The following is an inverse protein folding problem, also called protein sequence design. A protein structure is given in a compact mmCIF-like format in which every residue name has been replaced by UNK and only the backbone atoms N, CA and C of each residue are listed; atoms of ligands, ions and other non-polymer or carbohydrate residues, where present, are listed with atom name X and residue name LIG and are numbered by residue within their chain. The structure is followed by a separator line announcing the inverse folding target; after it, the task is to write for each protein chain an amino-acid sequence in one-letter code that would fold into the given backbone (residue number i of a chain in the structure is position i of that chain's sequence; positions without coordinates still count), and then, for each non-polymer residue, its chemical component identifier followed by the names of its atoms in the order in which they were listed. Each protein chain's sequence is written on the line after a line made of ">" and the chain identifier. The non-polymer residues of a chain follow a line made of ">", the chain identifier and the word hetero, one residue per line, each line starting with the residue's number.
data_IF_141426325968
#
_entry.id   IF_141426325968
#
_cell.length_a   1.000
_cell.length_b   1.000
_cell.length_c   1.000
_cell.angle_alpha   90.00
_cell.angle_beta   90.00
_cell.angle_gamma   90.00
#
_symmetry.space_group_name_H-M   'P 1'
#
loop_
_entity.id
_entity.type
_entity.pdbx_description
1 polymer ?
2 non-polymer ?
3 non-polymer ?
4 water ?
#
# COMPACT_ATOMS: atom_id res chain seq x y z
N UNK A 1 -19.73 3.45 11.33
CA UNK A 1 -18.80 2.91 12.30
C UNK A 1 -17.62 2.24 11.65
N UNK A 2 -16.72 1.69 12.47
CA UNK A 2 -15.49 1.09 11.90
C UNK A 2 -15.74 -0.03 10.90
N UNK A 3 -16.73 -0.90 11.14
CA UNK A 3 -17.00 -1.97 10.19
C UNK A 3 -17.38 -1.43 8.82
N UNK A 4 -18.25 -0.42 8.77
CA UNK A 4 -18.65 0.17 7.50
C UNK A 4 -17.48 0.89 6.83
N UNK A 5 -16.70 1.64 7.62
CA UNK A 5 -15.53 2.30 7.04
C UNK A 5 -14.52 1.28 6.52
N UNK A 6 -14.38 0.14 7.21
CA UNK A 6 -13.49 -0.91 6.73
C UNK A 6 -13.99 -1.54 5.44
N UNK A 7 -15.31 -1.53 5.20
CA UNK A 7 -15.81 -1.97 3.89
C UNK A 7 -15.32 -1.04 2.80
N UNK A 8 -15.38 0.27 3.04
CA UNK A 8 -14.85 1.21 2.06
C UNK A 8 -13.36 0.97 1.84
N UNK A 9 -12.60 0.76 2.92
CA UNK A 9 -11.19 0.41 2.77
C UNK A 9 -10.99 -0.84 1.93
N UNK A 10 -11.79 -1.88 2.17
CA UNK A 10 -11.66 -3.08 1.36
C UNK A 10 -11.95 -2.79 -0.10
N UNK A 11 -12.92 -1.91 -0.37
CA UNK A 11 -13.20 -1.53 -1.75
C UNK A 11 -12.02 -0.85 -2.40
N UNK A 12 -11.39 0.08 -1.66
CA UNK A 12 -10.18 0.73 -2.15
C UNK A 12 -9.11 -0.30 -2.47
N UNK A 13 -8.88 -1.23 -1.54
CA UNK A 13 -7.84 -2.24 -1.73
C UNK A 13 -8.11 -3.06 -2.98
N UNK A 14 -9.36 -3.47 -3.18
CA UNK A 14 -9.70 -4.23 -4.37
C UNK A 14 -9.42 -3.42 -5.62
N UNK A 15 -9.75 -2.13 -5.59
CA UNK A 15 -9.44 -1.27 -6.73
C UNK A 15 -7.94 -1.17 -6.97
N UNK A 16 -7.13 -0.99 -5.92
CA UNK A 16 -5.69 -0.88 -6.12
C UNK A 16 -5.10 -2.14 -6.74
N UNK A 17 -5.71 -3.29 -6.49
CA UNK A 17 -5.25 -4.56 -7.03
C UNK A 17 -5.86 -4.90 -8.38
N UNK A 18 -6.76 -4.08 -8.90
CA UNK A 18 -7.52 -4.41 -10.10
C UNK A 18 -6.74 -4.07 -11.37
N UNK A 19 -7.21 -4.64 -12.50
CA UNK A 19 -6.52 -4.44 -13.77
C UNK A 19 -6.45 -2.97 -14.16
N UNK A 20 -7.44 -2.18 -13.73
CA UNK A 20 -7.50 -0.76 -14.06
C UNK A 20 -6.19 -0.03 -13.73
N UNK A 21 -5.54 -0.41 -12.63
CA UNK A 21 -4.35 0.29 -12.14
C UNK A 21 -3.08 -0.53 -12.27
N UNK A 22 -3.12 -1.66 -12.98
CA UNK A 22 -2.01 -2.61 -12.96
C UNK A 22 -0.74 -2.04 -13.57
N UNK A 23 -0.85 -1.06 -14.46
CA UNK A 23 0.34 -0.54 -15.12
C UNK A 23 1.31 0.10 -14.13
N UNK A 24 0.80 0.64 -13.03
CA UNK A 24 1.63 1.27 -12.01
C UNK A 24 1.50 0.66 -10.62
N UNK A 25 0.53 -0.23 -10.40
CA UNK A 25 0.39 -0.86 -9.09
C UNK A 25 1.26 -2.09 -8.93
N UNK A 26 1.69 -2.71 -10.03
CA UNK A 26 2.33 -4.02 -9.95
C UNK A 26 3.52 -4.09 -9.01
N UNK A 27 4.38 -3.08 -8.86
CA UNK A 27 5.50 -3.25 -7.92
C UNK A 27 5.05 -3.48 -6.50
N UNK A 28 3.83 -3.06 -6.16
CA UNK A 28 3.37 -3.06 -4.78
C UNK A 28 2.51 -4.28 -4.45
N UNK A 29 2.42 -5.24 -5.38
CA UNK A 29 1.53 -6.38 -5.19
C UNK A 29 2.03 -7.32 -4.09
N UNK A 30 3.33 -7.52 -3.99
CA UNK A 30 3.90 -8.52 -3.09
C UNK A 30 5.06 -7.92 -2.31
N UNK A 31 5.47 -8.55 -1.20
CA UNK A 31 6.61 -8.00 -0.45
C UNK A 31 7.83 -7.85 -1.34
N UNK A 32 8.56 -6.75 -1.14
CA UNK A 32 9.83 -6.58 -1.84
C UNK A 32 10.73 -7.75 -1.52
N UNK A 33 11.22 -8.42 -2.56
CA UNK A 33 12.20 -9.49 -2.43
C UNK A 33 13.57 -8.85 -2.62
N UNK A 34 14.14 -8.37 -1.52
CA UNK A 34 15.35 -7.55 -1.60
C UNK A 34 16.51 -8.33 -2.20
N UNK A 35 16.70 -9.58 -1.78
CA UNK A 35 17.78 -10.39 -2.35
C UNK A 35 17.61 -10.56 -3.85
N UNK A 36 16.39 -10.87 -4.30
CA UNK A 36 16.16 -11.11 -5.72
C UNK A 36 16.43 -9.86 -6.55
N UNK A 37 16.11 -8.69 -6.00
CA UNK A 37 16.32 -7.42 -6.69
C UNK A 37 17.73 -6.87 -6.51
N UNK A 38 18.57 -7.54 -5.73
CA UNK A 38 19.91 -7.04 -5.45
C UNK A 38 19.95 -5.86 -4.50
N UNK A 39 18.88 -5.63 -3.74
CA UNK A 39 18.79 -4.49 -2.83
C UNK A 39 19.23 -4.92 -1.44
N UNK A 40 20.55 -5.14 -1.31
CA UNK A 40 21.06 -5.78 -0.11
C UNK A 40 21.08 -4.87 1.10
N UNK A 41 20.75 -3.59 0.93
CA UNK A 41 20.57 -2.66 2.03
C UNK A 41 19.11 -2.40 2.37
N UNK A 42 18.16 -3.04 1.66
CA UNK A 42 16.75 -2.68 1.80
C UNK A 42 16.28 -2.82 3.24
N UNK A 43 16.60 -3.94 3.88
CA UNK A 43 16.11 -4.17 5.23
C UNK A 43 16.89 -3.41 6.30
N UNK A 44 18.01 -2.79 5.94
CA UNK A 44 18.68 -1.87 6.85
C UNK A 44 18.02 -0.49 6.80
N UNK A 45 17.50 -0.12 5.64
CA UNK A 45 16.89 1.20 5.44
C UNK A 45 15.40 1.18 5.76
N UNK A 46 14.71 0.10 5.41
CA UNK A 46 13.27 -0.05 5.58
C UNK A 46 13.04 -0.99 6.76
N UNK A 47 12.64 -0.42 7.88
CA UNK A 47 12.44 -1.20 9.10
C UNK A 47 11.10 -1.91 9.11
N UNK A 48 10.10 -1.39 8.39
CA UNK A 48 8.74 -1.92 8.38
C UNK A 48 8.24 -2.08 6.96
N UNK A 49 8.63 -3.17 6.29
CA UNK A 49 8.15 -3.41 4.93
C UNK A 49 6.63 -3.54 4.89
N UNK A 50 6.04 -3.15 3.77
CA UNK A 50 4.61 -3.27 3.59
C UNK A 50 4.33 -3.38 2.10
N UNK A 51 3.24 -4.08 1.77
CA UNK A 51 2.83 -4.26 0.38
C UNK A 51 1.34 -4.62 0.38
N UNK A 52 0.74 -4.62 -0.81
CA UNK A 52 -0.70 -4.80 -0.90
C UNK A 52 -1.16 -6.21 -0.51
N UNK A 53 -0.35 -7.25 -0.76
CA UNK A 53 -0.77 -8.59 -0.36
C UNK A 53 -0.82 -8.71 1.16
N UNK A 54 0.07 -8.00 1.84
CA UNK A 54 0.05 -8.01 3.30
C UNK A 54 -1.16 -7.24 3.83
N UNK A 55 -1.46 -6.09 3.23
CA UNK A 55 -2.67 -5.36 3.60
C UNK A 55 -3.90 -6.25 3.38
N UNK A 56 -3.94 -6.97 2.26
CA UNK A 56 -5.08 -7.83 1.97
C UNK A 56 -5.22 -8.93 3.01
N UNK A 57 -4.11 -9.55 3.40
CA UNK A 57 -4.20 -10.62 4.39
C UNK A 57 -4.68 -10.07 5.73
N UNK A 58 -4.20 -8.88 6.10
CA UNK A 58 -4.64 -8.27 7.34
C UNK A 58 -6.12 -7.92 7.30
N UNK A 59 -6.61 -7.40 6.18
CA UNK A 59 -8.04 -7.14 6.05
C UNK A 59 -8.84 -8.44 6.15
N UNK A 60 -8.38 -9.50 5.47
CA UNK A 60 -9.10 -10.77 5.47
C UNK A 60 -9.16 -11.38 6.86
N UNK A 61 -8.12 -11.20 7.65
CA UNK A 61 -8.03 -11.74 9.01
C UNK A 61 -8.60 -10.81 10.06
N UNK A 62 -9.21 -9.69 9.66
CA UNK A 62 -9.77 -8.71 10.59
C UNK A 62 -8.72 -8.15 11.53
N UNK A 63 -7.49 -8.02 11.03
CA UNK A 63 -6.42 -7.45 11.83
C UNK A 63 -6.64 -5.95 12.03
N UNK A 64 -7.14 -5.25 11.00
CA UNK A 64 -7.38 -3.82 11.12
C UNK A 64 -8.61 -3.56 11.97
N UNK A 65 -8.45 -2.74 13.00
CA UNK A 65 -9.56 -2.39 13.87
C UNK A 65 -10.36 -1.21 13.34
N UNK A 66 -9.76 -0.37 12.50
CA UNK A 66 -10.46 0.79 11.96
C UNK A 66 -9.77 1.23 10.68
N UNK A 67 -10.39 2.20 10.01
CA UNK A 67 -9.88 2.67 8.73
C UNK A 67 -8.53 3.34 8.88
N UNK A 68 -8.30 4.01 10.00
CA UNK A 68 -7.04 4.72 10.21
C UNK A 68 -5.87 3.75 10.22
N UNK A 69 -6.05 2.58 10.82
CA UNK A 69 -4.99 1.57 10.85
C UNK A 69 -4.68 1.07 9.45
N UNK A 70 -5.72 0.82 8.65
CA UNK A 70 -5.53 0.44 7.26
C UNK A 70 -4.78 1.52 6.48
N UNK A 71 -5.20 2.78 6.62
CA UNK A 71 -4.58 3.85 5.85
C UNK A 71 -3.12 4.01 6.23
N UNK A 72 -2.80 3.85 7.51
CA UNK A 72 -1.41 3.96 7.93
C UNK A 72 -0.54 2.91 7.25
N UNK A 73 -1.04 1.68 7.08
CA UNK A 73 -0.26 0.65 6.39
C UNK A 73 -0.10 0.96 4.91
N UNK A 74 -1.17 1.39 4.23
CA UNK A 74 -1.02 1.73 2.82
C UNK A 74 -0.02 2.87 2.65
N UNK A 75 -0.11 3.88 3.51
CA UNK A 75 0.81 5.00 3.41
C UNK A 75 2.24 4.59 3.76
N UNK A 76 2.40 3.65 4.69
CA UNK A 76 3.72 3.13 5.01
C UNK A 76 4.36 2.49 3.78
N UNK A 77 3.56 1.76 3.01
CA UNK A 77 4.09 1.10 1.83
C UNK A 77 4.62 2.13 0.84
N UNK A 78 3.88 3.22 0.62
CA UNK A 78 4.38 4.26 -0.28
C UNK A 78 5.59 4.97 0.31
N UNK A 79 5.56 5.28 1.61
CA UNK A 79 6.68 5.97 2.25
C UNK A 79 7.97 5.18 2.14
N UNK A 80 7.88 3.85 2.24
CA UNK A 80 9.09 3.04 2.10
C UNK A 80 9.71 3.25 0.74
N UNK A 81 8.88 3.34 -0.29
CA UNK A 81 9.38 3.59 -1.63
C UNK A 81 10.03 4.96 -1.73
N UNK A 82 9.40 5.99 -1.15
CA UNK A 82 9.96 7.33 -1.15
C UNK A 82 11.24 7.41 -0.33
N UNK A 83 11.38 6.55 0.68
CA UNK A 83 12.56 6.57 1.53
C UNK A 83 13.75 5.90 0.84
N UNK A 84 13.51 4.78 0.16
CA UNK A 84 14.60 3.95 -0.34
C UNK A 84 15.20 4.50 -1.63
N UNK A 85 14.39 5.12 -2.49
CA UNK A 85 14.80 5.41 -3.85
C UNK A 85 15.00 6.90 -4.06
N UNK A 86 15.89 7.28 -4.98
CA UNK A 86 15.95 8.67 -5.43
C UNK A 86 14.59 9.11 -5.94
N UNK A 87 14.22 10.38 -5.72
CA UNK A 87 12.86 10.82 -6.07
C UNK A 87 12.54 10.78 -7.55
N UNK A 88 13.54 10.71 -8.44
CA UNK A 88 13.28 10.65 -9.87
C UNK A 88 13.17 9.23 -10.42
N UNK A 89 13.22 8.21 -9.56
CA UNK A 89 13.18 6.84 -10.06
C UNK A 89 11.78 6.49 -10.54
N UNK A 90 11.73 5.62 -11.55
CA UNK A 90 10.46 5.19 -12.12
C UNK A 90 9.55 4.56 -11.07
N UNK A 91 10.12 3.80 -10.12
CA UNK A 91 9.26 3.17 -9.13
C UNK A 91 8.59 4.21 -8.23
N UNK A 92 9.27 5.33 -7.98
CA UNK A 92 8.67 6.42 -7.21
C UNK A 92 7.52 7.05 -7.99
N UNK A 93 7.68 7.22 -9.30
CA UNK A 93 6.58 7.75 -10.11
C UNK A 93 5.36 6.83 -10.06
N UNK A 94 5.59 5.51 -10.07
CA UNK A 94 4.49 4.58 -9.95
C UNK A 94 3.83 4.67 -8.58
N UNK A 95 4.64 4.75 -7.51
CA UNK A 95 4.08 4.91 -6.17
C UNK A 95 3.22 6.16 -6.07
N UNK A 96 3.69 7.27 -6.64
CA UNK A 96 2.94 8.52 -6.56
C UNK A 96 1.61 8.41 -7.28
N UNK A 97 1.59 7.76 -8.44
CA UNK A 97 0.34 7.59 -9.17
C UNK A 97 -0.64 6.71 -8.40
N UNK A 98 -0.16 5.59 -7.84
CA UNK A 98 -1.05 4.74 -7.07
C UNK A 98 -1.50 5.42 -5.79
N UNK A 99 -0.62 6.21 -5.17
CA UNK A 99 -1.03 6.87 -3.94
C UNK A 99 -2.09 7.94 -4.22
N UNK A 100 -2.02 8.60 -5.38
CA UNK A 100 -3.10 9.51 -5.77
C UNK A 100 -4.44 8.78 -5.84
N UNK A 101 -4.46 7.59 -6.47
CA UNK A 101 -5.69 6.80 -6.53
C UNK A 101 -6.18 6.54 -5.12
N UNK A 102 -5.27 6.08 -4.25
CA UNK A 102 -5.63 5.78 -2.87
C UNK A 102 -6.18 7.00 -2.14
N UNK A 103 -5.44 8.11 -2.15
CA UNK A 103 -5.82 9.24 -1.30
C UNK A 103 -7.14 9.85 -1.74
N UNK A 104 -7.38 9.93 -3.04
CA UNK A 104 -8.63 10.54 -3.48
C UNK A 104 -9.84 9.68 -3.14
N UNK A 105 -9.69 8.36 -3.20
CA UNK A 105 -10.81 7.51 -2.80
C UNK A 105 -10.93 7.40 -1.28
N UNK A 106 -9.80 7.36 -0.57
CA UNK A 106 -9.87 7.34 0.89
C UNK A 106 -10.60 8.57 1.41
N UNK A 107 -10.43 9.71 0.73
CA UNK A 107 -11.11 10.94 1.11
C UNK A 107 -12.62 10.84 0.96
N UNK A 108 -13.13 9.89 0.18
CA UNK A 108 -14.56 9.69 0.00
C UNK A 108 -15.16 8.74 1.04
N UNK A 109 -14.43 8.47 2.10
CA UNK A 109 -14.88 7.60 3.18
C UNK A 109 -16.23 8.06 3.71
N UNK A 110 -17.21 7.16 3.85
CA UNK A 110 -18.46 7.54 4.49
C UNK A 110 -18.30 7.73 5.99
N UNK A 111 -19.27 8.44 6.56
CA UNK A 111 -19.36 8.72 7.99
C UNK A 111 -19.00 7.54 8.88
X LIG B 1 15.17 -0.30 -6.78
X LIG B 1 10.43 -1.09 -4.75
X LIG B 1 8.54 -2.55 -5.25
X LIG B 1 9.62 -3.90 -7.11
X LIG B 1 9.82 -5.96 -9.11
X LIG B 1 9.59 -8.25 -9.69
X LIG B 1 9.00 -5.14 -6.96
X LIG B 1 11.24 0.62 -3.35
X LIG B 1 11.42 -0.16 -4.31
X LIG B 1 12.68 -0.20 -5.02
X LIG B 1 12.90 -1.14 -5.94
X LIG B 1 14.01 -1.21 -6.83
X LIG B 1 14.12 -2.06 -8.02
X LIG B 1 14.16 -1.18 -9.28
X LIG B 1 15.17 -0.18 -9.21
X LIG B 1 15.16 0.58 -8.00
X LIG B 1 11.91 -1.97 -6.37
X LIG B 1 10.69 -1.96 -5.74
X LIG B 1 8.85 -1.28 -4.13
X LIG B 1 9.58 -2.85 -6.09
X LIG B 1 10.37 -3.75 -8.30
X LIG B 1 10.46 -4.74 -9.29
X LIG B 1 9.92 -6.92 -10.08
X LIG B 1 8.35 -8.29 -8.80
X LIG B 1 8.42 -7.34 -7.73
X LIG B 1 9.08 -6.17 -7.94
X LIG C 1 15.19 3.00 10.71
X LIG C 1 16.44 3.71 10.81
X LIG C 1 14.21 4.08 10.23
X LIG C 1 12.93 3.54 10.59
X LIG D 1 18.11 9.87 -1.99
X LIG D 1 16.71 10.22 -1.90
X LIG D 1 18.08 8.38 -2.32
X LIG D 1 17.16 7.84 -1.35
X LIG E 1 5.05 -6.46 -15.12
X LIG E 1 4.14 -5.83 -16.04
X LIG E 1 6.33 -5.63 -15.26
X LIG E 1 7.32 -6.43 -14.58
X LIG F 1 -3.57 -7.83 -12.07
X LIG F 1 -2.40 -7.13 -12.53
X LIG F 1 -4.55 -6.71 -11.76
X LIG F 1 -5.72 -7.40 -11.28
X LIG G 1 10.12 -12.01 1.94
X LIG G 1 10.96 -10.95 1.44
X LIG G 1 9.06 -11.27 2.77
X LIG G 1 7.96 -12.20 2.83
#
# INVERSE_FOLDING_TARGET
>A
GPMEQLKHCNGILKELLSKKHAAYAWPFYKPVDASALGLHDYHDIIKHPMDLSTVKRKMENRDYRDAQEFAADVRLMFSNCYKYNPPDHDVVAMARKLQDVFEFRYAKMPD
>B hetero
1 82V C10 C13 C15 C17 C20 C22 C26 O01 C02 C03 C04 N05 C06 C07 O08 C09 O11 C12 S14 C16 C18 C19 O21 C23 O24 C25
>C hetero
1 EDO C1 O1 C2 O2
>D hetero
1 EDO C1 O1 C2 O2
>E hetero
1 EDO C1 O1 C2 O2
>F hetero
1 EDO C1 O1 C2 O2
>G hetero
1 EDO C1 O1 C2 O2
#
